data_IF_647662595800
#
_entry.id   IF_647662595800
#
_cell.length_a   1.000
_cell.length_b   1.000
_cell.length_c   1.000
_cell.angle_alpha   90.00
_cell.angle_beta   90.00
_cell.angle_gamma   90.00
#
_symmetry.space_group_name_H-M   'P 1'
#
loop_
_entity.id
_entity.type
_entity.pdbx_description
1 polymer ?
#
# COMPACT_ATOMS: atom_id res chain seq x y z
N UNK A 1 -11.85 -0.63 19.18
CA UNK A 1 -10.35 -0.79 18.84
C UNK A 1 -9.67 0.33 18.22
N UNK A 2 -9.32 0.85 18.96
CA UNK A 2 -8.12 2.32 18.15
C UNK A 2 -7.36 1.80 17.06
N UNK A 3 -6.57 0.94 17.09
CA UNK A 3 -5.63 0.47 16.05
C UNK A 3 -6.11 -1.00 15.47
N UNK A 4 -5.97 -1.06 14.28
CA UNK A 4 -5.92 -2.38 13.32
C UNK A 4 -4.42 -2.24 12.86
N UNK A 5 -3.90 -3.33 12.99
CA UNK A 5 -2.66 -4.42 12.47
C UNK A 5 -2.87 -4.95 11.68
N UNK A 6 -2.24 -4.58 10.37
CA UNK A 6 -2.50 -5.90 9.32
C UNK A 6 -1.32 -6.28 8.34
N UNK A 7 -1.25 -6.82 7.85
CA UNK A 7 -0.27 -7.48 6.97
C UNK A 7 -0.95 -8.12 5.81
N UNK A 8 -0.33 -8.32 4.57
CA UNK A 8 -0.75 -9.39 3.52
C UNK A 8 -0.73 -10.89 3.45
N UNK A 9 0.52 -11.16 4.69
CA UNK A 9 0.86 -12.84 4.89
C UNK A 9 1.22 -13.09 6.30
N UNK A 10 1.03 -14.28 6.92
CA UNK A 10 1.37 -14.23 8.17
C UNK A 10 2.78 -14.49 8.12
N UNK A 11 3.41 -14.77 7.09
CA UNK A 11 4.55 -15.01 7.26
C UNK A 11 5.70 -14.22 7.20
N UNK A 12 5.23 -12.46 6.89
CA UNK A 12 5.61 -11.28 7.15
C UNK A 12 5.92 -10.77 8.90
N UNK A 13 5.16 -11.59 9.82
CA UNK A 13 4.63 -11.17 10.44
C UNK A 13 4.70 -12.28 12.07
N UNK A 14 5.40 -13.51 11.52
CA UNK A 14 5.71 -14.98 12.56
C UNK A 14 5.11 -15.03 13.91
N UNK A 15 5.63 -13.83 14.48
CA UNK A 15 5.52 -14.09 15.76
C UNK A 15 4.74 -13.21 16.63
N UNK A 16 3.80 -12.75 15.69
CA UNK A 16 2.87 -11.96 15.87
C UNK A 16 1.43 -12.00 15.91
N UNK A 17 0.71 -11.92 17.14
CA UNK A 17 -0.55 -12.43 16.88
C UNK A 17 -1.87 -11.29 16.56
N UNK A 18 -1.91 -10.82 17.03
CA UNK A 18 -2.43 -8.88 17.08
C UNK A 18 -2.81 -9.12 15.66
N UNK A 19 -2.06 -9.12 14.62
CA UNK A 19 -2.12 -8.91 12.93
C UNK A 19 -3.54 -9.55 12.51
N UNK A 20 -4.17 -8.73 11.88
CA UNK A 20 -5.09 -9.50 10.93
C UNK A 20 -4.39 -9.58 9.41
N UNK A 21 -5.26 -10.53 8.32
CA UNK A 21 -4.28 -11.12 6.94
C UNK A 21 -5.02 -10.37 6.14
N UNK A 22 -4.38 -9.57 4.84
CA UNK A 22 -5.42 -9.46 3.90
C UNK A 22 -5.74 -9.82 2.60
N UNK A 23 -4.00 -11.11 3.11
CA UNK A 23 -4.03 -11.36 1.05
C UNK A 23 -3.18 -10.46 0.61
N UNK A 24 -2.58 -11.00 -1.00
CA UNK A 24 -1.87 -10.52 -1.62
C UNK A 24 -3.00 -9.48 -2.82
N UNK A 25 -2.19 -8.69 -3.33
CA UNK A 25 -3.22 -7.86 -4.10
C UNK A 25 -4.20 -6.77 -4.16
N UNK A 26 -3.98 -6.02 -4.79
CA UNK A 26 -4.64 -4.89 -4.42
C UNK A 26 -6.68 -5.04 -3.97
N UNK A 27 -6.97 -5.79 -4.59
CA UNK A 27 -8.60 -6.62 -4.72
C UNK A 27 -8.59 -6.88 -3.16
N UNK A 28 -7.98 -7.83 -2.71
CA UNK A 28 -7.89 -8.80 -1.34
C UNK A 28 -7.52 -7.51 -0.53
N UNK A 29 -7.01 -7.04 -0.50
CA UNK A 29 -6.51 -6.11 0.28
C UNK A 29 -7.74 -5.00 0.43
N UNK A 30 -8.52 -4.47 -0.36
CA UNK A 30 -9.51 -3.36 -0.43
C UNK A 30 -10.55 -4.62 0.48
N UNK A 31 -10.72 -5.41 -0.36
CA UNK A 31 -12.29 -6.44 0.66
C UNK A 31 -11.93 -6.56 1.97
N UNK A 32 -10.62 -6.98 2.06
CA UNK A 32 -10.68 -7.38 3.63
C UNK A 32 -10.75 -6.09 4.53
N UNK A 33 -9.89 -4.80 4.16
CA UNK A 33 -9.60 -4.18 5.18
C UNK A 33 -11.09 -3.63 5.32
N UNK A 34 -11.48 -2.97 4.08
CA UNK A 34 -12.89 -3.09 4.29
C UNK A 34 -13.71 -3.57 5.37
N UNK A 35 -13.93 -4.82 5.51
CA UNK A 35 -14.67 -5.95 6.50
C UNK A 35 -14.24 -5.26 7.49
N UNK A 36 -12.81 -4.74 7.95
CA UNK A 36 -12.10 -4.94 8.86
C UNK A 36 -12.74 -3.62 9.59
N UNK A 37 -12.76 -2.85 8.70
CA UNK A 37 -13.07 -1.16 9.39
C UNK A 37 -14.60 -1.49 9.94
N UNK A 38 -15.50 -1.81 9.08
CA UNK A 38 -17.06 -1.98 9.16
C UNK A 38 -16.85 -2.97 10.59
N UNK A 39 -16.07 -3.95 10.88
CA UNK A 39 -16.45 -4.67 12.17
C UNK A 39 -15.93 -3.67 13.39
N UNK A 40 -15.16 -3.34 13.11
CA UNK A 40 -14.25 -2.75 14.48
C UNK A 40 -13.79 -1.45 14.47
N UNK A 41 -14.34 -0.50 13.67
CA UNK A 41 -14.10 0.50 13.48
C UNK A 41 -13.05 1.63 13.98
N UNK A 42 -11.91 0.76 13.57
CA UNK A 42 -10.31 1.50 13.92
C UNK A 42 -10.43 3.15 13.81
N UNK A 43 -9.41 3.86 14.96
CA UNK A 43 -9.07 5.14 14.44
C UNK A 43 -7.99 5.22 13.71
N UNK A 44 -7.35 4.22 13.65
CA UNK A 44 -5.76 4.34 12.59
C UNK A 44 -5.94 2.50 12.80
N UNK A 45 -4.98 2.77 11.00
CA UNK A 45 -4.55 1.23 10.77
C UNK A 45 -3.42 1.32 10.58
N UNK A 46 -2.63 0.19 11.39
CA UNK A 46 -1.01 0.08 10.85
C UNK A 46 -0.99 -0.91 10.15
N UNK A 47 -0.52 -0.78 9.03
CA UNK A 47 0.16 -1.46 7.64
C UNK A 47 1.59 -2.10 7.88
N UNK A 48 2.14 -3.39 8.17
CA UNK A 48 3.28 -3.78 8.07
C UNK A 48 3.48 -4.75 7.12
N UNK A 49 4.85 -4.87 6.17
CA UNK A 49 4.50 -5.56 5.74
C UNK A 49 6.64 -5.19 4.49
N UNK A 50 6.63 -5.88 3.54
CA UNK A 50 7.41 -6.65 2.57
C UNK A 50 7.38 -5.20 1.62
N UNK A 51 8.38 -4.68 1.10
CA UNK A 51 8.63 -3.84 0.21
C UNK A 51 9.86 -4.20 -0.92
N UNK A 52 10.15 -4.04 -1.91
CA UNK A 52 11.40 -3.77 -2.83
C UNK A 52 11.50 -2.82 -2.89
N UNK A 53 13.25 -2.76 -2.69
CA UNK A 53 13.89 -1.38 -2.86
C UNK A 53 14.64 -1.32 -4.31
N UNK A 54 14.08 0.05 -4.69
CA UNK A 54 14.71 0.59 -5.80
C UNK A 54 15.70 1.05 -6.12
N UNK A 55 16.19 1.31 -4.69
CA UNK A 55 17.81 1.68 -4.13
C UNK A 55 18.88 0.93 -3.47
N UNK A 56 19.83 0.45 -3.35
CA UNK A 56 20.75 0.08 -2.71
C UNK A 56 21.11 0.80 -1.34
N UNK A 57 20.49 2.05 -1.42
CA UNK A 57 20.28 2.83 0.06
C UNK A 57 19.50 2.17 1.27
N UNK A 58 18.31 2.06 0.72
CA UNK A 58 16.93 1.61 1.75
C UNK A 58 17.08 0.04 1.90
N UNK A 59 17.49 -0.13 3.20
CA UNK A 59 17.06 -0.88 4.14
C UNK A 59 16.61 -0.89 5.76
N UNK A 60 16.16 -2.27 5.65
CA UNK A 60 15.77 -1.98 7.38
C UNK A 60 14.13 -1.69 7.26
N UNK A 61 13.64 -1.26 8.18
CA UNK A 61 12.67 -0.67 8.73
C UNK A 61 12.30 0.61 8.40
N UNK A 62 11.65 1.06 7.24
CA UNK A 62 11.12 2.31 7.10
C UNK A 62 9.79 2.54 7.24
N UNK A 63 9.50 3.47 7.23
CA UNK A 63 8.24 4.43 7.20
C UNK A 63 7.88 4.99 5.61
N UNK A 64 6.72 4.36 5.51
CA UNK A 64 6.05 5.31 3.83
C UNK A 64 5.03 5.64 4.45
N UNK A 65 4.84 7.06 3.82
CA UNK A 65 4.09 7.60 3.60
C UNK A 65 3.21 8.45 2.80
N UNK A 66 3.45 8.33 1.23
CA UNK A 66 3.34 8.58 -0.10
C UNK A 66 3.27 7.37 -0.77
N UNK A 67 2.11 6.97 -1.36
CA UNK A 67 1.31 5.88 -1.61
C UNK A 67 0.73 6.47 -2.95
N UNK A 68 1.18 5.47 -4.14
CA UNK A 68 0.34 5.39 -5.44
C UNK A 68 0.34 4.43 -5.92
N UNK A 69 -0.67 4.35 -6.89
CA UNK A 69 -0.92 2.89 -7.77
C UNK A 69 -0.04 3.27 -9.34
N UNK A 70 1.26 2.34 -8.98
CA UNK A 70 2.54 2.45 -9.90
C UNK A 70 1.80 1.50 -11.48
N UNK A 71 0.65 0.24 -11.31
CA UNK A 71 0.11 0.08 -12.40
C UNK A 71 -0.74 0.56 -12.90
N UNK A 72 -1.45 1.74 -12.13
CA UNK A 72 -2.29 2.23 -12.55
C UNK A 72 -2.24 3.13 -14.22
N UNK A 73 -2.52 2.63 -15.31
CA UNK A 73 -2.01 3.15 -16.42
C UNK A 73 -3.30 3.81 -17.35
N UNK A 74 -3.12 5.31 -17.56
CA UNK A 74 -4.00 5.54 -18.49
C UNK A 74 -3.57 6.81 -19.32
N UNK A 75 -2.58 6.37 -19.40
CA UNK A 75 -1.85 7.91 -19.97
C UNK A 75 -2.12 8.39 -21.71
N UNK A 76 -3.05 6.74 -21.87
CA UNK A 76 -3.22 6.48 -23.59
C UNK A 76 -4.72 7.53 -23.54
N UNK A 77 -5.23 7.31 -22.45
CA UNK A 77 -6.96 7.35 -22.93
C UNK A 77 -7.13 9.12 -22.19
N UNK A 78 -6.31 9.70 -21.47
CA UNK A 78 -6.22 11.04 -21.21
C UNK A 78 -5.24 11.62 -20.73
N UNK A 79 -5.43 12.69 -20.40
CA UNK A 79 -4.09 13.59 -20.42
C UNK A 79 -3.42 13.64 -18.54
N UNK A 80 -3.50 12.44 -18.63
CA UNK A 80 -3.13 12.00 -17.03
C UNK A 80 -1.71 11.43 -16.74
N UNK A 81 -0.92 11.53 -15.39
CA UNK A 81 -0.04 11.20 -14.79
C UNK A 81 0.25 9.57 -14.88
N UNK A 82 1.34 8.93 -14.83
CA UNK A 82 1.46 7.23 -14.17
C UNK A 82 0.79 7.47 -12.71
N UNK A 83 -0.52 6.29 -12.47
CA UNK A 83 -0.96 6.35 -11.41
C UNK A 83 -2.20 7.20 -11.25
N UNK A 84 -2.26 8.30 -11.97
CA UNK A 84 -3.07 9.00 -11.88
C UNK A 84 -4.97 8.29 -12.46
N UNK A 85 -6.15 8.23 -11.67
CA UNK A 85 -7.28 7.56 -11.89
C UNK A 85 -8.50 9.10 -12.95
N UNK A 86 -9.43 8.75 -14.10
CA UNK A 86 -9.71 9.52 -14.43
C UNK A 86 -10.43 10.31 -13.43
N UNK A 87 -11.41 11.33 -13.22
CA UNK A 87 -12.13 12.12 -12.67
C UNK A 87 -12.50 12.06 -11.10
N UNK A 88 -11.06 11.47 -10.57
CA UNK A 88 -10.65 11.47 -9.29
C UNK A 88 -9.85 12.76 -8.42
N UNK A 89 -10.27 13.71 -7.54
CA UNK A 89 -9.63 14.43 -6.91
C UNK A 89 -8.42 13.92 -6.26
N UNK A 90 -8.19 12.74 -5.75
CA UNK A 90 -7.07 11.92 -4.73
C UNK A 90 -6.66 10.97 -5.75
N UNK A 91 -5.45 11.33 -6.50
CA UNK A 91 -4.18 10.99 -7.00
C UNK A 91 -3.37 10.44 -6.30
N UNK A 92 -2.69 10.36 -5.52
CA UNK A 92 -2.03 10.09 -4.22
C UNK A 92 -2.39 10.38 -2.79
N UNK A 93 -1.55 9.56 -2.18
CA UNK A 93 -2.29 9.73 -0.91
C UNK A 93 -1.13 9.56 0.36
N UNK A 94 -0.72 10.76 0.95
CA UNK A 94 0.11 11.84 1.91
C UNK A 94 -0.30 11.20 3.16
N UNK A 95 0.53 10.68 4.02
CA UNK A 95 -0.12 11.05 5.46
C UNK A 95 1.12 11.61 6.04
N UNK A 96 1.76 12.34 5.37
CA UNK A 96 2.70 12.78 6.16
C UNK A 96 4.00 13.85 5.12
N UNK A 97 4.15 14.64 5.41
CA UNK A 97 5.01 15.29 4.31
C UNK A 97 6.82 14.80 4.69
N UNK A 98 7.00 14.29 5.37
CA UNK A 98 8.31 13.02 5.57
C UNK A 98 8.09 12.04 5.24
N UNK A 99 9.71 10.91 5.34
CA UNK A 99 9.38 9.67 4.97
C UNK A 99 9.49 9.62 3.35
N UNK A 100 9.10 7.95 3.29
CA UNK A 100 9.29 7.36 1.58
C UNK A 100 8.10 7.39 0.54
N UNK A 101 7.80 7.28 0.02
CA UNK A 101 7.34 6.80 -1.59
C UNK A 101 7.45 5.57 -1.48
N UNK A 102 6.43 4.52 -1.81
CA UNK A 102 5.82 3.76 -2.60
C UNK A 102 4.41 3.37 -3.78
N UNK A 103 5.26 2.86 -4.77
CA UNK A 103 4.13 2.24 -5.30
C UNK A 103 3.52 1.47 -5.13
N UNK A 104 2.04 0.81 -5.33
CA UNK A 104 1.88 -0.19 -5.13
C UNK A 104 1.75 -0.53 -5.98
N UNK A 105 0.97 -2.25 -6.47
CA UNK A 105 0.75 -3.24 -7.70
C UNK A 105 0.20 -4.17 -7.55
N UNK A 106 0.13 -5.05 -8.50
CA UNK A 106 -0.27 -6.58 -8.77
C UNK A 106 0.77 -6.77 -9.16
N UNK A 107 1.82 -6.75 -9.43
CA UNK A 107 3.12 -6.81 -10.34
C UNK A 107 4.16 -6.94 -9.55
N UNK A 108 5.02 -7.89 -9.79
CA UNK A 108 6.51 -7.59 -9.21
C UNK A 108 7.22 -6.41 -10.09
N UNK A 109 8.21 -5.74 -9.28
CA UNK A 109 8.43 -4.50 -10.63
C UNK A 109 9.96 -5.38 -10.76
N UNK A 110 10.46 -5.71 -12.13
CA UNK A 110 11.79 -6.39 -12.59
C UNK A 110 12.83 -5.33 -13.40
N UNK A 111 12.48 -3.60 -13.50
CA UNK A 111 13.30 -3.03 -13.71
C UNK A 111 12.99 -1.71 -13.26
N UNK A 112 13.70 -0.91 -13.04
CA UNK A 112 13.18 0.53 -12.51
C UNK A 112 12.39 1.63 -13.49
N UNK A 113 12.55 0.66 -14.70
CA UNK A 113 11.46 1.45 -16.53
C UNK A 113 10.46 1.29 -15.92
N UNK A 114 10.09 0.18 -15.83
CA UNK A 114 8.34 -0.21 -15.79
C UNK A 114 7.54 0.49 -14.70
#
# INVERSE_FOLDING_TARGET
MKRLFIAALKEEVPNLDFFHFTGVGKINATYAITQLILKHQPEEIVNFGSVGSLTKKLKGLIEVTKFYQRDMDVRGLMNLKLGETPFDSIQEIITNDTGYSCGTGDSFVQSKIE
#
